data_IF_261696843269
#
_entry.id   IF_261696843269
#
_cell.length_a   1.000
_cell.length_b   1.000
_cell.length_c   1.000
_cell.angle_alpha   90.00
_cell.angle_beta   90.00
_cell.angle_gamma   90.00
#
_symmetry.space_group_name_H-M   'P 1'
#
loop_
_entity.id
_entity.type
_entity.pdbx_description
1 polymer ?
#
# COMPACT_ATOMS: atom_id res chain seq x y z
N UNK A 1 39.44 4.96 18.49
CA UNK A 1 38.43 3.76 19.23
C UNK A 1 36.83 3.97 18.85
N UNK A 2 36.05 3.09 18.28
CA UNK A 2 34.94 3.77 17.72
C UNK A 2 33.88 2.72 16.94
N UNK A 3 34.48 1.30 17.06
CA UNK A 3 33.96 0.32 15.98
C UNK A 3 32.94 -0.46 16.56
N UNK A 4 32.99 -0.77 17.82
CA UNK A 4 31.83 -1.80 18.45
C UNK A 4 29.92 -1.01 17.94
N UNK A 5 29.50 -0.15 18.55
CA UNK A 5 29.09 0.91 18.46
C UNK A 5 28.64 0.92 16.97
N UNK A 6 28.97 1.67 16.35
CA UNK A 6 28.95 1.51 14.77
C UNK A 6 28.96 0.62 14.05
N UNK A 7 29.12 -0.78 14.47
CA UNK A 7 28.67 -1.59 13.99
C UNK A 7 27.21 -2.50 14.17
N UNK A 8 26.90 -2.13 15.68
CA UNK A 8 25.35 -2.46 16.04
C UNK A 8 24.03 -1.74 15.30
N UNK A 9 25.06 -0.29 15.46
CA UNK A 9 24.10 0.48 14.79
C UNK A 9 23.97 0.34 13.34
N UNK A 10 24.73 -0.62 12.31
CA UNK A 10 24.35 -0.96 10.85
C UNK A 10 23.78 -2.20 10.86
N UNK A 11 23.57 -3.15 12.06
CA UNK A 11 23.34 -4.48 11.87
C UNK A 11 21.42 -3.95 11.19
N UNK A 12 19.95 -3.55 11.45
CA UNK A 12 19.14 -3.34 10.98
C UNK A 12 19.43 -3.53 9.08
N UNK A 13 20.18 -2.40 9.15
CA UNK A 13 19.87 -2.13 7.72
C UNK A 13 20.79 -2.86 6.79
N UNK A 14 21.64 -3.95 7.42
CA UNK A 14 22.21 -4.77 7.10
C UNK A 14 21.03 -6.31 6.95
N UNK A 15 20.75 -6.16 8.04
CA UNK A 15 19.62 -7.14 8.03
C UNK A 15 18.28 -6.47 7.15
N UNK A 16 18.25 -5.65 6.89
CA UNK A 16 17.12 -5.15 5.80
C UNK A 16 17.57 -5.44 4.57
N UNK A 17 19.21 -5.19 4.22
CA UNK A 17 19.76 -5.55 3.48
C UNK A 17 19.27 -6.99 2.46
N UNK A 18 19.59 -7.97 3.69
CA UNK A 18 19.90 -9.45 3.23
C UNK A 18 18.30 -9.79 3.44
N UNK A 19 17.28 -9.39 3.75
CA UNK A 19 16.10 -9.73 3.81
C UNK A 19 15.64 -8.92 2.94
N UNK A 20 15.56 -8.29 2.04
CA UNK A 20 15.34 -8.23 0.95
C UNK A 20 15.44 -8.80 -0.26
N UNK A 21 16.82 -9.52 -0.20
CA UNK A 21 17.34 -9.96 -1.17
C UNK A 21 16.40 -11.24 -0.68
N UNK A 22 16.74 -12.28 0.29
CA UNK A 22 15.72 -13.16 0.62
C UNK A 22 14.34 -13.03 -0.17
N UNK A 23 13.06 -12.07 0.13
CA UNK A 23 12.15 -12.18 0.13
C UNK A 23 11.76 -12.03 -1.69
N UNK A 24 12.97 -10.92 -2.47
CA UNK A 24 12.38 -11.69 -3.76
C UNK A 24 12.18 -13.03 -4.40
N UNK A 25 13.27 -14.26 -3.38
CA UNK A 25 13.07 -15.79 -4.12
C UNK A 25 12.39 -16.42 -2.70
N UNK A 26 11.92 -15.99 -1.82
CA UNK A 26 11.11 -17.23 -0.63
C UNK A 26 10.42 -16.12 0.31
N UNK A 27 9.40 -16.55 1.03
CA UNK A 27 8.68 -15.75 2.29
C UNK A 27 9.57 -15.81 3.34
N UNK A 28 9.33 -14.40 3.97
CA UNK A 28 10.28 -14.16 4.90
C UNK A 28 9.18 -14.90 6.40
N UNK A 29 8.28 -16.11 6.85
CA UNK A 29 7.93 -16.33 7.84
C UNK A 29 9.09 -16.93 8.57
N UNK A 30 9.87 -17.94 7.90
CA UNK A 30 10.80 -18.13 8.98
C UNK A 30 11.90 -17.17 9.53
N UNK A 31 12.00 -15.72 8.79
CA UNK A 31 12.79 -15.14 8.98
C UNK A 31 12.64 -14.71 10.42
N UNK A 32 10.96 -14.56 10.42
CA UNK A 32 10.46 -13.74 11.88
C UNK A 32 10.55 -14.21 12.69
N UNK A 33 11.36 -15.63 12.92
CA UNK A 33 10.83 -16.37 14.24
C UNK A 33 12.25 -16.44 14.91
N UNK A 34 13.06 -15.71 14.22
CA UNK A 34 14.76 -16.13 14.69
C UNK A 34 14.85 -14.97 15.62
N UNK A 35 14.19 -13.59 16.34
CA UNK A 35 14.08 -13.29 17.62
C UNK A 35 13.56 -11.52 16.55
N UNK A 36 13.28 -10.47 17.39
CA UNK A 36 12.20 -9.03 17.13
C UNK A 36 13.16 -8.63 16.86
N UNK A 37 14.26 -8.40 16.24
CA UNK A 37 14.75 -7.72 15.69
C UNK A 37 14.44 -8.39 14.16
N UNK A 38 14.49 -10.03 13.32
CA UNK A 38 14.20 -9.85 12.93
C UNK A 38 13.19 -10.21 11.83
N UNK A 39 11.75 -10.28 12.80
CA UNK A 39 10.48 -10.26 13.34
C UNK A 39 9.84 -8.82 12.71
N UNK A 40 10.80 -7.92 13.03
CA UNK A 40 10.23 -6.60 12.91
C UNK A 40 10.63 -5.66 11.63
N UNK A 41 12.22 -6.14 11.36
CA UNK A 41 12.58 -6.40 10.02
C UNK A 41 12.03 -6.89 8.35
N UNK A 42 11.87 -8.18 9.08
CA UNK A 42 10.95 -9.66 7.84
C UNK A 42 9.48 -8.52 7.84
N UNK A 43 8.87 -8.20 9.14
CA UNK A 43 7.31 -7.79 9.26
C UNK A 43 7.38 -6.62 8.14
N UNK A 44 8.12 -5.30 8.43
CA UNK A 44 8.54 -4.07 7.81
C UNK A 44 8.72 -4.37 6.42
N UNK A 45 9.36 -5.42 5.44
CA UNK A 45 9.52 -5.67 4.43
C UNK A 45 8.31 -6.46 3.61
N UNK A 46 7.71 -7.30 4.34
CA UNK A 46 6.52 -7.83 3.90
C UNK A 46 5.61 -6.95 3.98
N UNK A 47 5.17 -6.13 4.30
CA UNK A 47 4.28 -5.14 4.16
C UNK A 47 4.53 -3.68 3.99
N UNK A 48 5.62 -3.56 3.53
CA UNK A 48 5.96 -2.47 2.38
C UNK A 48 5.25 -2.29 1.71
N UNK A 49 5.26 -3.11 0.21
CA UNK A 49 4.37 -3.11 -1.32
C UNK A 49 3.52 -4.39 -0.76
N UNK A 50 1.97 -4.25 -0.61
CA UNK A 50 1.50 -5.21 -0.84
C UNK A 50 0.00 -5.11 -1.94
N UNK A 51 -0.19 -5.90 -2.66
CA UNK A 51 -1.15 -6.07 -3.86
C UNK A 51 -2.92 -6.02 -3.10
N UNK A 52 -3.20 -6.27 -1.73
CA UNK A 52 -4.41 -6.29 -1.60
C UNK A 52 -3.87 -6.19 0.25
N UNK A 53 -4.74 -5.39 0.72
CA UNK A 53 -4.78 -5.14 2.17
C UNK A 53 -5.42 -5.95 3.09
N UNK A 54 -4.70 -7.14 3.22
CA UNK A 54 -5.33 -8.57 4.10
C UNK A 54 -5.56 -8.25 5.88
N UNK A 55 -6.09 -7.11 5.92
CA UNK A 55 -5.84 -6.17 6.97
C UNK A 55 -7.21 -7.13 7.98
N UNK A 56 -8.24 -7.24 6.83
CA UNK A 56 -9.40 -8.06 7.53
C UNK A 56 -8.91 -9.43 8.25
N UNK A 57 -8.26 -10.11 7.71
CA UNK A 57 -7.77 -11.65 8.39
C UNK A 57 -6.40 -11.38 9.32
N UNK A 58 -6.46 -10.15 10.22
CA UNK A 58 -5.59 -9.64 11.02
C UNK A 58 -6.23 -9.43 12.06
N UNK A 59 -5.33 -9.66 13.35
CA UNK A 59 -5.86 -9.49 14.74
C UNK A 59 -6.14 -7.53 14.50
N UNK A 60 -7.31 -7.29 15.09
CA UNK A 60 -7.40 -6.07 15.55
C UNK A 60 -6.54 -4.90 16.13
N UNK A 61 -5.77 -5.82 17.12
CA UNK A 61 -4.90 -4.51 17.87
C UNK A 61 -3.25 -4.72 16.94
N UNK A 62 -3.10 -5.75 16.08
CA UNK A 62 -2.28 -5.29 14.93
C UNK A 62 -2.27 -4.85 14.09
N UNK A 63 -3.81 -4.35 13.44
CA UNK A 63 -4.10 -3.91 12.00
C UNK A 63 -2.98 -2.51 12.05
N UNK A 64 -3.20 -1.69 12.96
CA UNK A 64 -2.14 -0.28 12.88
C UNK A 64 -0.85 -0.79 12.48
N UNK A 65 -0.17 -1.62 13.68
CA UNK A 65 1.02 -2.25 13.30
C UNK A 65 1.75 -2.71 12.21
N UNK A 66 0.76 -2.87 11.10
CA UNK A 66 1.00 -3.32 10.12
C UNK A 66 0.72 -2.21 9.10
N UNK A 67 -0.56 -1.38 9.38
CA UNK A 67 -0.72 0.09 8.22
C UNK A 67 0.60 0.79 8.23
N UNK A 68 1.06 0.85 9.83
CA UNK A 68 2.49 1.92 9.87
C UNK A 68 3.93 1.52 8.66
N UNK A 69 3.62 -0.06 8.30
CA UNK A 69 4.69 -0.58 7.26
C UNK A 69 4.44 -0.12 6.13
N UNK A 70 3.08 0.33 5.42
CA UNK A 70 2.62 0.44 3.68
C UNK A 70 3.27 1.16 3.52
N UNK A 71 3.77 1.08 2.30
CA UNK A 71 4.77 2.06 1.36
C UNK A 71 3.91 2.20 0.10
N UNK A 72 3.12 0.97 -0.67
CA UNK A 72 2.45 0.95 -1.44
C UNK A 72 1.30 -0.22 -1.19
N UNK A 73 -0.04 -0.08 -1.83
CA UNK A 73 -0.73 -0.70 -1.85
C UNK A 73 -1.83 -0.86 -2.79
N UNK A 74 -2.49 -1.73 -3.58
CA UNK A 74 -3.66 -1.94 -4.31
C UNK A 74 -4.66 -2.26 -3.83
N UNK A 75 -5.81 -1.08 -4.72
CA UNK A 75 -7.27 -1.23 -3.86
C UNK A 75 -8.31 -1.52 -4.75
N UNK A 76 -8.83 -2.76 -5.07
CA UNK A 76 -10.00 -3.19 -5.95
C UNK A 76 -11.13 -2.34 -5.38
N UNK A 77 -11.60 -1.75 -6.19
CA UNK A 77 -12.89 -0.84 -6.22
C UNK A 77 -14.26 -1.31 -6.85
N UNK A 78 -14.20 -2.89 -6.14
CA UNK A 78 -15.21 -3.78 -6.42
C UNK A 78 -16.27 -3.83 -4.78
N UNK A 79 -17.68 -4.26 -4.62
CA UNK A 79 -18.02 -4.84 -3.49
C UNK A 79 -17.16 -5.26 -2.59
N UNK A 80 -16.52 -5.63 -2.47
CA UNK A 80 -15.91 -5.62 -1.49
C UNK A 80 -14.55 -5.50 -1.30
N UNK A 81 -14.28 -3.66 -2.30
CA UNK A 81 -14.11 -2.82 -1.80
C UNK A 81 -14.23 -2.19 -0.75
N UNK A 82 -15.78 -2.23 -0.56
CA UNK A 82 -16.72 -1.69 0.86
C UNK A 82 -16.48 -2.12 1.95
N UNK A 83 -16.27 -3.12 2.09
CA UNK A 83 -15.73 -4.46 3.57
C UNK A 83 -14.56 -4.01 3.66
N UNK A 84 -12.90 -3.49 2.43
CA UNK A 84 -12.30 -3.10 3.51
C UNK A 84 -12.02 -1.91 3.88
N UNK A 85 -12.56 -0.93 2.77
CA UNK A 85 -12.78 0.46 2.89
C UNK A 85 -13.41 0.96 4.19
N UNK A 86 -14.84 0.20 4.67
CA UNK A 86 -15.02 0.51 6.01
C UNK A 86 -14.60 -0.19 7.23
N UNK A 87 -13.66 -1.20 6.86
CA UNK A 87 -12.73 -1.47 8.26
C UNK A 87 -12.05 -0.56 8.56
N UNK A 88 -11.15 -0.05 7.29
CA UNK A 88 -10.25 1.03 7.55
C UNK A 88 -10.98 2.32 8.08
N UNK A 89 -11.93 2.69 7.74
CA UNK A 89 -12.41 3.63 8.20
C UNK A 89 -12.99 3.61 9.59
N UNK A 90 -14.29 2.31 9.73
CA UNK A 90 -14.08 1.83 10.86
C UNK A 90 -13.36 1.86 12.57
N UNK A 91 -11.98 1.46 12.08
CA UNK A 91 -10.81 1.56 12.58
C UNK A 91 -9.97 2.52 12.42
N UNK A 92 -10.51 3.60 12.17
CA UNK A 92 -9.54 4.75 11.86
C UNK A 92 -8.00 4.32 11.39
N UNK A 93 -7.74 3.70 10.57
CA UNK A 93 -6.01 3.18 10.60
C UNK A 93 -5.53 4.37 9.70
N UNK A 94 -4.58 4.67 9.82
CA UNK A 94 -3.41 5.30 9.52
C UNK A 94 -2.31 4.66 9.02
N UNK A 95 -2.16 5.51 7.35
CA UNK A 95 -1.03 4.60 6.79
C UNK A 95 0.41 5.75 6.78
N UNK A 96 0.81 6.50 8.00
CA UNK A 96 1.71 7.51 7.78
C UNK A 96 2.75 7.05 6.78
N UNK A 97 3.21 5.99 6.18
CA UNK A 97 4.11 5.86 5.11
C UNK A 97 4.00 5.52 4.03
N UNK A 98 2.98 5.28 3.64
CA UNK A 98 2.26 5.64 2.53
C UNK A 98 2.81 6.58 1.13
N UNK A 99 3.04 5.62 -0.05
CA UNK A 99 3.63 6.66 -0.92
C UNK A 99 3.17 6.45 -2.24
N UNK A 100 2.58 5.03 -2.41
CA UNK A 100 2.07 4.84 -3.48
C UNK A 100 0.54 3.95 -3.54
N UNK A 101 -0.47 4.42 -4.28
CA UNK A 101 -1.75 3.76 -4.07
C UNK A 101 -2.59 3.28 -5.71
N UNK A 102 -2.38 1.90 -5.77
CA UNK A 102 -2.97 1.52 -6.85
C UNK A 102 -4.39 1.52 -6.88
N UNK A 103 -5.38 1.73 -7.75
CA UNK A 103 -6.66 1.57 -7.90
C UNK A 103 -7.22 0.89 -9.12
N UNK A 104 -7.91 -0.57 -8.61
CA UNK A 104 -8.09 -1.11 -9.34
C UNK A 104 -9.86 -0.97 -9.91
N UNK A 105 -11.00 -0.79 -10.75
CA UNK A 105 -11.99 -0.42 -10.81
C UNK A 105 -12.79 -0.84 -12.00
N UNK A 106 -13.58 -1.87 -11.88
CA UNK A 106 -14.36 -2.23 -12.97
C UNK A 106 -15.70 -1.30 -13.83
N UNK A 107 -16.05 -0.24 -12.97
CA UNK A 107 -16.99 0.20 -13.11
C UNK A 107 -17.28 1.43 -11.82
N UNK A 108 -16.60 2.79 -12.71
CA UNK A 108 -16.69 4.21 -12.14
C UNK A 108 -17.98 4.57 -12.54
N UNK A 109 -18.63 4.49 -11.38
CA UNK A 109 -20.50 4.98 -11.93
C UNK A 109 -20.36 6.71 -10.98
N UNK A 110 -19.37 6.76 -9.77
CA UNK A 110 -18.86 8.07 -9.82
C UNK A 110 -18.06 8.45 -9.56
N UNK A 111 -17.46 9.58 -9.47
CA UNK A 111 -16.00 9.76 -9.22
C UNK A 111 -15.11 9.24 -7.48
N UNK A 112 -14.89 7.96 -7.88
CA UNK A 112 -14.95 7.76 -6.28
C UNK A 112 -13.19 8.06 -5.87
N UNK A 113 -13.00 9.04 -6.50
CA UNK A 113 -11.19 9.57 -5.77
C UNK A 113 -12.06 10.83 -4.67
N UNK A 114 -12.84 11.54 -4.81
CA UNK A 114 -13.81 12.52 -4.05
C UNK A 114 -14.31 11.61 -2.80
N UNK A 115 -14.19 10.61 -2.86
CA UNK A 115 -15.30 9.31 -2.04
C UNK A 115 -14.24 9.88 -0.49
N UNK A 116 -15.14 10.34 0.28
CA UNK A 116 -14.26 10.49 1.67
C UNK A 116 -13.82 9.17 2.12
N UNK A 117 -14.48 7.85 1.93
CA UNK A 117 -13.76 6.89 2.24
C UNK A 117 -12.29 6.13 2.08
N UNK A 118 -11.85 6.79 1.08
CA UNK A 118 -10.46 6.69 0.91
C UNK A 118 -9.73 7.83 1.49
N UNK A 119 -10.01 8.61 2.18
CA UNK A 119 -9.17 9.25 3.17
C UNK A 119 -8.39 9.20 3.17
N UNK A 120 -8.03 7.88 4.50
CA UNK A 120 -7.15 7.24 5.29
C UNK A 120 -6.35 6.63 3.89
N UNK A 121 -6.37 6.46 2.84
CA UNK A 121 -5.86 5.53 1.65
C UNK A 121 -4.89 6.99 1.07
N UNK A 122 -5.09 8.45 1.56
CA UNK A 122 -5.10 9.68 1.23
C UNK A 122 -4.05 10.39 2.22
N UNK A 123 -3.12 9.86 2.64
CA UNK A 123 -2.10 10.73 3.90
C UNK A 123 -0.97 11.71 2.95
N UNK A 124 -0.74 12.80 3.67
CA UNK A 124 0.35 13.42 3.66
C UNK A 124 1.70 13.40 2.41
N UNK A 125 1.98 12.13 2.75
CA UNK A 125 3.19 11.25 2.45
C UNK A 125 3.00 10.67 1.18
N UNK A 126 1.46 10.43 0.81
CA UNK A 126 0.93 9.69 -0.84
C UNK A 126 1.63 11.06 -1.93
N UNK A 127 2.51 10.15 -2.75
CA UNK A 127 3.36 11.04 -3.82
C UNK A 127 2.69 10.41 -5.55
N UNK A 128 2.06 9.13 -5.57
CA UNK A 128 1.98 8.64 -6.45
C UNK A 128 0.09 7.84 -6.30
N UNK A 129 -0.42 8.42 -6.88
CA UNK A 129 -1.76 7.50 -7.49
C UNK A 129 -2.18 6.51 -8.95
N UNK A 130 -1.78 5.52 -9.08
CA UNK A 130 -2.05 4.75 -9.90
C UNK A 130 -3.55 4.20 -10.23
N UNK A 131 -4.20 4.21 -11.57
CA UNK A 131 -5.48 3.95 -11.82
C UNK A 131 -5.56 3.27 -13.01
N UNK A 132 -6.12 1.89 -12.45
CA UNK A 132 -5.96 1.35 -13.64
C UNK A 132 -7.12 1.04 -14.44
N UNK A 133 -7.86 1.05 -15.54
CA UNK A 133 -9.37 0.87 -15.69
C UNK A 133 -9.14 0.02 -16.76
N UNK A 134 -10.35 -0.86 -17.16
CA UNK A 134 -10.20 -2.09 -17.38
C UNK A 134 -11.57 -2.08 -18.49
N UNK A 135 -12.42 -0.50 -18.16
CA UNK A 135 -13.14 0.06 -19.71
C UNK A 135 -13.01 1.27 -19.70
N UNK A 136 -13.19 1.57 -21.17
CA UNK A 136 -12.75 3.01 -22.01
C UNK A 136 -14.00 4.31 -21.48
N UNK A 137 -14.87 3.39 -20.99
CA UNK A 137 -16.37 3.86 -21.81
C UNK A 137 -16.25 4.71 -20.37
N UNK A 138 -15.87 4.19 -19.29
CA UNK A 138 -16.08 4.49 -17.80
C UNK A 138 -15.19 5.42 -16.86
N UNK A 139 -13.84 6.22 -18.37
CA UNK A 139 -13.22 7.12 -18.28
C UNK A 139 -13.74 8.49 -17.19
N UNK A 140 -12.73 9.01 -16.15
CA UNK A 140 -13.74 9.96 -14.77
C UNK A 140 -12.99 10.90 -15.68
N UNK A 141 -14.22 11.79 -15.19
CA UNK A 141 -14.05 13.12 -15.92
C UNK A 141 -12.85 13.83 -16.02
N UNK A 142 -12.50 14.86 -17.37
CA UNK A 142 -11.20 15.37 -17.58
C UNK A 142 -11.04 16.52 -16.15
N UNK A 143 -12.32 17.06 -15.58
CA UNK A 143 -12.62 18.08 -14.57
C UNK A 143 -11.72 17.20 -13.26
N UNK A 144 -12.33 15.96 -12.87
CA UNK A 144 -12.15 14.83 -12.05
C UNK A 144 -10.52 14.79 -11.93
N UNK A 145 -10.03 14.24 -12.97
CA UNK A 145 -8.76 13.78 -13.45
C UNK A 145 -8.01 15.12 -12.88
N UNK A 146 -8.03 16.64 -13.37
CA UNK A 146 -7.38 17.66 -13.37
C UNK A 146 -7.28 18.29 -11.55
N UNK A 147 -8.65 17.75 -10.37
CA UNK A 147 -8.66 17.79 -9.25
C UNK A 147 -7.89 17.08 -8.21
N UNK A 148 -7.56 15.81 -8.93
CA UNK A 148 -6.79 14.94 -8.08
C UNK A 148 -5.48 15.77 -8.46
N UNK A 149 -5.13 15.85 -9.79
CA UNK A 149 -3.31 16.00 -10.57
C UNK A 149 -3.19 17.61 -9.45
N UNK A 150 -4.18 18.45 -8.83
CA UNK A 150 -3.71 18.96 -8.04
C UNK A 150 -3.57 19.36 -6.89
N UNK A 151 -3.66 17.85 -6.37
CA UNK A 151 -3.62 17.16 -5.17
C UNK A 151 -2.57 16.37 -4.87
N UNK A 152 -1.54 16.12 -5.78
CA UNK A 152 -0.64 14.98 -6.09
C UNK A 152 0.72 15.18 -6.64
N UNK A 153 1.70 15.11 -5.92
CA UNK A 153 3.24 14.87 -7.26
C UNK A 153 3.15 14.44 -8.47
N UNK A 154 2.86 12.92 -8.42
CA UNK A 154 2.48 12.09 -9.74
C UNK A 154 1.40 11.61 -9.68
N UNK A 155 0.49 11.69 -11.06
CA UNK A 155 -0.77 11.06 -11.55
C UNK A 155 -0.59 10.27 -12.55
N UNK A 156 -0.91 9.09 -12.67
CA UNK A 156 -0.51 7.96 -13.77
C UNK A 156 -1.35 7.36 -14.35
N UNK A 157 -2.14 7.07 -15.36
CA UNK A 157 -3.43 6.70 -15.68
C UNK A 157 -2.42 5.22 -17.21
N UNK A 158 -2.85 4.28 -16.53
CA UNK A 158 -2.55 3.08 -16.82
C UNK A 158 -4.00 2.50 -17.39
N UNK A 159 -4.43 2.31 -19.11
CA UNK A 159 -4.83 1.58 -19.36
C UNK A 159 -4.90 0.62 -19.84
N UNK A 160 -5.53 -0.82 -18.96
CA UNK A 160 -5.29 -2.33 -19.19
C UNK A 160 -6.04 -2.29 -20.96
N UNK A 161 -5.32 -2.58 -21.67
CA UNK A 161 -6.09 -2.82 -23.38
C UNK A 161 -6.47 -4.47 -23.17
N UNK A 162 -7.75 -4.59 -23.08
CA UNK A 162 -8.39 -5.98 -23.32
C UNK A 162 -7.82 -6.31 -25.09
N UNK A 163 -7.41 -7.68 -25.08
CA UNK A 163 -7.26 -8.46 -26.03
C UNK A 163 -8.40 -8.94 -26.67
N UNK A 164 -9.49 -8.74 -27.74
CA UNK A 164 -10.62 -9.54 -28.13
C UNK A 164 -9.65 -10.85 -28.86
N UNK A 165 -10.40 -11.70 -28.21
CA UNK A 165 -10.44 -13.04 -28.69
C UNK A 165 -11.69 -13.34 -29.71
#
# INVERSE_FOLDING_TARGET
MGTATQQVLALPELLSTILQHVHADQSLLSCMLVNSLWEHEATTIQWAEVDELPLQNTDPDRQQYYSDKVRKCSVKLDDAAESMLSLVNHRSLVFPRLKSVKLHGYQWDKPTICDSRLHPLLPSTLRNIEIELHDLDNLPSLLELTAVRKSFISLRFEVASLHFV
#
